data_IF_918233851929
#
_entry.id   IF_918233851929
#
_cell.length_a   1.000
_cell.length_b   1.000
_cell.length_c   1.000
_cell.angle_alpha   90.00
_cell.angle_beta   90.00
_cell.angle_gamma   90.00
#
_symmetry.space_group_name_H-M   'P 1'
#
loop_
_entity.id
_entity.type
_entity.pdbx_description
1 polymer ?
#
# COMPACT_ATOMS: atom_id res chain seq x y z
N UNK A 1 -15.04 -32.80 30.62
CA UNK A 1 -14.69 -31.54 30.21
C UNK A 1 -14.56 -31.34 28.63
N UNK A 2 -15.25 -30.64 28.22
CA UNK A 2 -15.28 -30.60 26.80
C UNK A 2 -14.17 -29.40 26.55
N UNK A 3 -13.27 -29.53 25.42
CA UNK A 3 -12.81 -28.28 24.88
C UNK A 3 -13.69 -27.32 24.62
N UNK A 4 -13.93 -26.39 24.70
CA UNK A 4 -14.60 -24.94 23.94
C UNK A 4 -14.21 -24.76 22.78
N UNK A 5 -14.28 -25.07 21.77
CA UNK A 5 -14.04 -24.47 20.64
C UNK A 5 -14.34 -22.76 20.33
N UNK A 6 -13.24 -22.47 20.93
CA UNK A 6 -12.82 -20.79 21.06
C UNK A 6 -12.83 -20.60 19.21
N UNK A 7 -13.94 -20.39 18.29
CA UNK A 7 -13.89 -20.24 17.17
C UNK A 7 -13.77 -18.68 17.05
N UNK A 8 -12.93 -17.83 16.50
CA UNK A 8 -12.66 -16.25 16.52
C UNK A 8 -13.38 -16.10 15.85
N UNK A 9 -14.08 -14.57 16.54
CA UNK A 9 -15.25 -13.84 15.98
C UNK A 9 -14.88 -13.56 14.85
N UNK A 10 -16.31 -13.74 13.71
CA UNK A 10 -15.73 -13.77 12.21
C UNK A 10 -15.55 -11.89 11.92
N UNK A 11 -14.56 -11.67 11.40
CA UNK A 11 -14.20 -10.47 11.05
C UNK A 11 -15.16 -9.76 10.05
N UNK A 12 -15.94 -8.85 10.27
CA UNK A 12 -17.68 -8.65 9.28
C UNK A 12 -16.74 -7.67 8.15
N UNK A 13 -15.70 -7.97 8.62
CA UNK A 13 -14.86 -6.98 7.30
C UNK A 13 -13.72 -8.07 6.45
N UNK A 14 -13.65 -9.26 6.83
CA UNK A 14 -13.01 -10.41 5.89
C UNK A 14 -14.40 -10.74 5.16
N UNK A 15 -15.76 -10.93 5.77
CA UNK A 15 -16.44 -12.06 4.77
C UNK A 15 -17.39 -10.92 4.02
N UNK A 16 -17.57 -9.63 4.02
CA UNK A 16 -17.66 -8.51 3.04
C UNK A 16 -16.83 -8.30 1.88
N UNK A 17 -15.22 -8.68 2.38
CA UNK A 17 -14.67 -8.50 1.28
C UNK A 17 -14.36 -9.75 0.53
N UNK A 18 -14.43 -10.91 1.37
CA UNK A 18 -14.81 -12.56 0.50
C UNK A 18 -15.43 -12.74 -0.33
N UNK A 19 -16.69 -12.05 -0.60
CA UNK A 19 -17.86 -11.91 -0.57
C UNK A 19 -17.88 -10.77 -1.86
N UNK A 20 -17.45 -9.24 -1.75
CA UNK A 20 -16.66 -8.73 -2.87
C UNK A 20 -16.32 -9.60 -4.04
N UNK A 21 -15.01 -10.00 -3.65
CA UNK A 21 -14.17 -10.91 -4.62
C UNK A 21 -14.30 -11.85 -5.16
N UNK A 22 -15.85 -12.73 -4.38
CA UNK A 22 -15.98 -13.99 -5.02
C UNK A 22 -17.58 -13.52 -6.61
N UNK A 23 -17.94 -12.40 -5.73
CA UNK A 23 -19.05 -11.71 -7.02
C UNK A 23 -18.57 -11.21 -7.86
N UNK A 24 -17.06 -10.88 -7.92
CA UNK A 24 -16.54 -10.22 -8.34
C UNK A 24 -15.91 -11.33 -9.95
N UNK A 25 -15.69 -11.99 -9.37
CA UNK A 25 -15.57 -13.21 -10.34
C UNK A 25 -15.96 -14.07 -10.80
N UNK A 26 -17.30 -14.02 -10.02
CA UNK A 26 -18.69 -14.70 -10.79
C UNK A 26 -18.88 -13.78 -11.90
N UNK A 27 -18.91 -12.40 -11.74
CA UNK A 27 -19.10 -11.82 -12.83
C UNK A 27 -18.76 -11.61 -14.14
N UNK A 28 -17.38 -11.80 -13.49
CA UNK A 28 -16.55 -11.57 -14.83
C UNK A 28 -16.56 -12.94 -15.97
N UNK A 29 -16.85 -14.40 -15.17
CA UNK A 29 -17.16 -15.78 -15.63
C UNK A 29 -18.17 -15.58 -16.57
N UNK A 30 -19.31 -14.89 -15.52
CA UNK A 30 -20.62 -15.25 -16.36
C UNK A 30 -20.71 -14.32 -17.68
N UNK A 31 -19.71 -12.89 -17.09
CA UNK A 31 -19.75 -12.34 -18.62
C UNK A 31 -19.19 -12.34 -19.68
N UNK A 32 -17.62 -13.27 -19.16
CA UNK A 32 -16.78 -13.06 -20.33
C UNK A 32 -17.55 -14.99 -21.16
N UNK A 33 -18.10 -15.67 -20.57
CA UNK A 33 -18.89 -16.57 -20.91
C UNK A 33 -20.03 -16.15 -21.76
N UNK A 34 -20.82 -15.51 -21.83
CA UNK A 34 -21.22 -14.12 -22.98
C UNK A 34 -20.95 -13.79 -24.11
N UNK A 35 -20.04 -12.89 -23.40
CA UNK A 35 -18.91 -12.35 -24.84
C UNK A 35 -18.56 -13.26 -26.08
N UNK A 36 -18.23 -14.84 -25.07
CA UNK A 36 -17.98 -15.65 -26.19
C UNK A 36 -18.48 -16.42 -26.79
N UNK A 37 -19.75 -16.43 -26.24
CA UNK A 37 -21.05 -16.98 -27.36
C UNK A 37 -21.06 -15.96 -28.03
N UNK A 38 -21.01 -14.15 -28.07
CA UNK A 38 -21.24 -13.15 -28.87
C UNK A 38 -20.31 -13.57 -30.18
N UNK A 39 -19.01 -13.67 -29.79
CA UNK A 39 -17.67 -13.61 -30.60
C UNK A 39 -18.23 -14.70 -31.65
N UNK A 40 -18.68 -15.90 -31.22
CA UNK A 40 -18.98 -17.45 -32.09
C UNK A 40 -20.17 -17.18 -33.03
N UNK A 41 -21.20 -16.26 -32.57
CA UNK A 41 -21.84 -16.13 -33.14
C UNK A 41 -22.12 -14.66 -34.42
N UNK A 42 -21.18 -13.94 -34.06
CA UNK A 42 -20.55 -12.74 -35.31
C UNK A 42 -19.66 -13.69 -36.24
N UNK A 43 -19.07 -14.43 -35.93
CA UNK A 43 -17.78 -15.26 -36.88
C UNK A 43 -18.61 -16.07 -37.34
N UNK A 44 -19.77 -16.79 -37.02
CA UNK A 44 -20.89 -17.62 -37.91
C UNK A 44 -21.52 -16.92 -39.04
N UNK A 45 -21.79 -15.23 -38.59
CA UNK A 45 -22.22 -14.40 -39.66
C UNK A 45 -21.04 -13.96 -40.79
N UNK A 46 -20.05 -13.97 -40.18
CA UNK A 46 -18.71 -13.58 -41.44
C UNK A 46 -18.72 -14.35 -42.28
N UNK A 47 -19.05 -15.77 -41.98
CA UNK A 47 -18.42 -16.89 -42.37
C UNK A 47 -19.58 -17.31 -43.46
N UNK A 48 -21.20 -17.30 -43.23
CA UNK A 48 -22.46 -17.01 -44.05
C UNK A 48 -22.62 -16.12 -45.45
N UNK A 49 -21.75 -15.08 -45.07
CA UNK A 49 -21.57 -14.03 -45.88
C UNK A 49 -20.14 -13.92 -46.65
N UNK A 50 -19.24 -14.91 -46.28
CA UNK A 50 -18.19 -15.11 -47.35
C UNK A 50 -19.06 -16.14 -48.16
N UNK A 51 -19.87 -16.78 -47.73
CA UNK A 51 -19.78 -18.17 -48.91
C UNK A 51 -21.29 -17.63 -49.41
N UNK A 52 -22.24 -16.34 -49.21
CA UNK A 52 -23.23 -15.55 -50.16
C UNK A 52 -22.18 -15.05 -51.34
N UNK A 53 -21.03 -14.45 -50.43
CA UNK A 53 -20.07 -13.53 -51.94
C UNK A 53 -19.56 -14.75 -52.79
N UNK A 54 -18.77 -15.72 -52.37
CA UNK A 54 -18.69 -17.03 -53.27
C UNK A 54 -19.79 -17.28 -54.61
N UNK A 55 -20.94 -17.52 -54.24
CA UNK A 55 -21.85 -17.23 -55.06
C UNK A 55 -22.39 -16.26 -56.00
N UNK A 56 -22.23 -15.50 -55.45
CA UNK A 56 -22.37 -13.66 -56.14
C UNK A 56 -21.26 -12.74 -55.69
N UNK A 57 -19.90 -12.77 -56.42
CA UNK A 57 -19.06 -11.80 -56.01
C UNK A 57 -18.81 -10.65 -56.63
N UNK A 58 -20.11 -10.14 -57.17
CA UNK A 58 -19.93 -8.88 -57.54
C UNK A 58 -20.59 -7.89 -56.95
N UNK A 59 -21.77 -8.43 -55.86
CA UNK A 59 -22.49 -8.13 -54.50
C UNK A 59 -21.96 -6.71 -53.61
N UNK A 60 -21.74 -6.35 -54.25
CA UNK A 60 -21.26 -4.63 -53.65
C UNK A 60 -21.87 -4.15 -52.08
N UNK A 61 -23.21 -4.71 -51.68
CA UNK A 61 -23.56 -5.00 -50.37
C UNK A 61 -23.57 -5.63 -49.43
N UNK A 62 -22.98 -7.02 -50.16
CA UNK A 62 -22.30 -7.94 -49.23
C UNK A 62 -20.86 -8.34 -49.01
N UNK A 63 -20.43 -7.43 -49.70
CA UNK A 63 -18.94 -6.58 -49.46
C UNK A 63 -18.89 -5.84 -48.28
N UNK A 64 -19.73 -4.66 -48.13
CA UNK A 64 -19.95 -3.75 -47.28
C UNK A 64 -20.48 -4.16 -46.10
N UNK A 65 -21.02 -5.09 -45.85
CA UNK A 65 -21.85 -5.91 -44.93
C UNK A 65 -20.87 -6.79 -44.18
N UNK A 66 -20.11 -7.43 -44.92
CA UNK A 66 -18.86 -8.46 -44.68
C UNK A 66 -17.64 -7.27 -43.85
N UNK A 67 -17.02 -6.58 -44.55
CA UNK A 67 -16.22 -5.43 -44.08
C UNK A 67 -16.79 -4.77 -42.51
N UNK A 68 -18.30 -4.62 -42.55
CA UNK A 68 -19.10 -3.97 -41.43
C UNK A 68 -18.75 -5.01 -40.11
N UNK A 69 -19.31 -6.11 -40.42
CA UNK A 69 -18.99 -7.44 -39.63
C UNK A 69 -17.88 -7.87 -38.87
N UNK A 70 -16.64 -7.65 -39.90
CA UNK A 70 -15.73 -7.71 -39.50
C UNK A 70 -14.85 -6.89 -38.43
N UNK A 71 -15.26 -5.51 -38.98
CA UNK A 71 -14.84 -4.17 -38.14
C UNK A 71 -15.63 -4.27 -36.54
N UNK A 72 -16.98 -4.80 -36.80
CA UNK A 72 -17.44 -4.97 -35.72
C UNK A 72 -17.31 -6.37 -34.76
N UNK A 73 -16.76 -7.09 -35.25
CA UNK A 73 -15.88 -8.00 -34.42
C UNK A 73 -14.08 -7.73 -33.98
N UNK A 74 -14.06 -7.10 -34.51
CA UNK A 74 -12.36 -6.34 -33.97
C UNK A 74 -12.31 -5.25 -33.19
N UNK A 75 -13.77 -4.62 -33.10
CA UNK A 75 -13.93 -3.93 -32.16
C UNK A 75 -14.23 -4.66 -31.07
N UNK A 76 -15.12 -6.06 -30.87
CA UNK A 76 -15.35 -6.28 -29.56
C UNK A 76 -14.48 -7.03 -28.93
N UNK A 77 -13.59 -7.73 -29.49
CA UNK A 77 -11.97 -8.67 -29.26
C UNK A 77 -11.22 -7.23 -28.90
N UNK A 78 -11.39 -6.13 -29.10
CA UNK A 78 -10.08 -4.57 -28.52
C UNK A 78 -11.42 -4.44 -27.27
N UNK A 79 -12.22 -4.74 -26.99
CA UNK A 79 -12.80 -4.17 -26.18
C UNK A 79 -13.09 -5.43 -24.90
N UNK A 80 -12.63 -7.10 -25.22
CA UNK A 80 -12.10 -7.71 -24.24
C UNK A 80 -11.11 -7.53 -23.85
N UNK A 81 -9.90 -7.54 -24.97
CA UNK A 81 -8.67 -7.22 -24.53
C UNK A 81 -8.62 -5.89 -23.39
N UNK A 82 -9.13 -4.60 -23.55
CA UNK A 82 -8.63 -3.79 -22.86
C UNK A 82 -9.84 -4.31 -20.85
N UNK A 83 -10.88 -5.12 -21.29
CA UNK A 83 -11.17 -5.44 -20.13
C UNK A 83 -10.25 -6.96 -19.01
N UNK A 84 -9.54 -7.74 -19.97
CA UNK A 84 -9.15 -8.49 -19.33
C UNK A 84 -7.46 -8.06 -19.11
N UNK A 85 -6.98 -6.59 -19.68
CA UNK A 85 -5.37 -6.49 -19.20
C UNK A 85 -5.32 -6.00 -17.66
N UNK A 86 -6.90 -5.19 -16.91
CA UNK A 86 -6.73 -4.96 -15.75
C UNK A 86 -6.76 -6.37 -14.75
N UNK A 87 -7.21 -6.89 -15.01
CA UNK A 87 -7.16 -8.57 -14.35
C UNK A 87 -5.78 -9.45 -14.02
N UNK A 88 -4.75 -9.47 -15.72
CA UNK A 88 -3.44 -9.73 -15.96
C UNK A 88 -2.85 -8.89 -14.87
N UNK A 89 -3.07 -7.48 -14.92
CA UNK A 89 -2.21 -6.80 -14.48
C UNK A 89 -2.12 -7.30 -12.67
N UNK A 90 -3.71 -7.01 -12.24
CA UNK A 90 -3.76 -7.45 -10.82
C UNK A 90 -3.49 -8.54 -10.16
N UNK A 91 -3.42 -10.00 -11.22
CA UNK A 91 -3.07 -10.84 -10.90
C UNK A 91 -0.95 -11.20 -10.94
N UNK A 92 -0.39 -10.31 -11.86
CA UNK A 92 0.83 -9.98 -11.43
C UNK A 92 1.44 -9.54 -10.13
N UNK A 93 0.28 -7.96 -10.21
CA UNK A 93 0.04 -7.54 -8.82
C UNK A 93 0.16 -8.69 -7.34
N UNK A 94 -0.60 -9.41 -7.09
CA UNK A 94 -0.82 -9.89 -6.24
C UNK A 94 0.34 -11.48 -6.30
N UNK A 95 1.18 -11.87 -7.41
CA UNK A 95 2.33 -12.90 -7.34
C UNK A 95 3.53 -12.05 -6.77
N UNK A 96 3.47 -10.37 -7.18
CA UNK A 96 4.85 -9.85 -6.37
C UNK A 96 4.82 -9.95 -5.15
N UNK A 97 3.33 -9.17 -4.29
CA UNK A 97 3.04 -9.29 -3.30
C UNK A 97 2.96 -10.78 -2.72
N UNK A 98 2.85 -11.29 -2.74
CA UNK A 98 3.02 -12.62 -2.63
C UNK A 98 4.25 -13.17 -2.12
N UNK A 99 5.64 -12.71 -2.95
CA UNK A 99 6.73 -13.32 -3.08
C UNK A 99 7.45 -12.50 -2.15
N UNK A 100 7.12 -10.99 -1.88
CA UNK A 100 7.59 -9.96 -0.74
C UNK A 100 6.87 -10.43 0.34
N UNK A 101 5.50 -11.04 0.46
CA UNK A 101 5.36 -11.58 2.17
C UNK A 101 5.88 -12.80 2.25
N UNK A 102 6.34 -13.65 1.54
CA UNK A 102 7.00 -14.66 1.56
C UNK A 102 8.62 -14.56 2.12
N UNK A 103 9.62 -13.06 1.41
CA UNK A 103 10.67 -12.73 1.88
C UNK A 103 10.57 -12.44 2.99
N UNK A 104 9.71 -11.52 3.37
CA UNK A 104 9.38 -10.71 4.56
C UNK A 104 9.39 -12.21 5.70
N UNK A 105 8.38 -13.14 5.63
CA UNK A 105 8.42 -14.01 6.26
C UNK A 105 9.64 -15.01 7.11
N UNK A 106 10.27 -15.02 5.96
CA UNK A 106 11.44 -15.95 6.16
C UNK A 106 12.19 -15.09 6.93
N UNK A 107 12.58 -13.49 6.72
CA UNK A 107 13.64 -12.79 7.54
C UNK A 107 13.02 -12.46 8.89
N UNK A 108 11.57 -12.04 9.10
CA UNK A 108 10.90 -12.49 10.04
C UNK A 108 11.45 -13.89 11.01
N UNK A 109 11.41 -14.80 10.90
CA UNK A 109 12.24 -15.95 11.42
C UNK A 109 13.40 -16.52 11.15
N UNK A 110 13.77 -15.48 10.64
CA UNK A 110 15.28 -15.29 10.61
C UNK A 110 15.71 -14.79 12.21
N UNK A 111 15.09 -13.13 11.84
CA UNK A 111 14.99 -12.28 12.96
C UNK A 111 14.99 -13.28 14.48
N UNK A 112 14.08 -13.42 14.82
CA UNK A 112 13.55 -14.15 15.73
C UNK A 112 14.56 -15.55 16.32
N UNK A 113 15.22 -16.19 15.41
CA UNK A 113 16.06 -17.02 15.89
C UNK A 113 17.46 -16.52 16.26
N UNK A 114 17.94 -15.48 15.67
CA UNK A 114 18.88 -14.38 16.06
C UNK A 114 18.73 -14.12 17.59
N UNK A 115 17.66 -13.68 17.65
CA UNK A 115 17.31 -13.06 18.91
C UNK A 115 17.00 -14.04 19.85
N UNK A 116 16.71 -14.99 19.86
CA UNK A 116 16.39 -16.47 20.52
C UNK A 116 17.42 -16.63 21.19
N UNK A 117 18.90 -17.10 20.15
CA UNK A 117 20.04 -17.45 20.12
C UNK A 117 20.38 -16.05 21.22
N UNK A 118 20.34 -14.76 21.12
CA UNK A 118 21.16 -13.70 22.07
C UNK A 118 20.06 -13.68 23.37
N UNK A 119 19.42 -14.01 23.35
CA UNK A 119 18.44 -14.25 24.71
C UNK A 119 18.96 -15.24 25.71
N UNK A 120 19.13 -16.66 24.96
CA UNK A 120 19.88 -17.67 25.82
C UNK A 120 21.17 -17.60 26.00
N UNK A 121 22.23 -16.79 25.54
CA UNK A 121 23.86 -16.22 25.37
C UNK A 121 23.58 -15.07 26.71
N UNK A 122 22.28 -14.00 26.70
CA UNK A 122 22.81 -13.23 28.02
C UNK A 122 21.73 -14.21 29.12
N UNK A 123 20.95 -15.12 29.21
CA UNK A 123 20.28 -16.17 30.41
C UNK A 123 21.99 -16.72 30.84
N UNK A 124 22.72 -17.05 29.88
CA UNK A 124 23.29 -17.88 30.31
C UNK A 124 24.91 -17.32 31.47
N UNK A 125 24.79 -16.16 30.58
CA UNK A 125 25.54 -15.11 31.24
C UNK A 125 25.42 -14.60 32.31
N UNK A 126 24.22 -14.53 32.94
CA UNK A 126 22.98 -14.11 34.00
C UNK A 126 23.44 -15.41 35.25
N UNK A 127 23.47 -16.71 34.80
CA UNK A 127 23.58 -17.36 35.44
C UNK A 127 25.08 -17.60 35.48
N UNK A 128 25.96 -17.61 34.69
CA UNK A 128 27.46 -17.55 34.97
C UNK A 128 27.57 -16.56 36.51
N UNK A 129 26.74 -15.59 35.89
CA UNK A 129 27.22 -14.13 37.02
C UNK A 129 26.62 -14.49 38.88
N UNK A 130 25.61 -15.37 38.37
CA UNK A 130 24.69 -15.27 39.88
C UNK A 130 25.91 -16.55 40.39
N UNK A 131 26.15 -17.38 39.99
CA UNK A 131 27.00 -18.36 40.43
C UNK A 131 28.53 -17.78 40.61
N UNK A 132 28.84 -17.02 40.75
CA UNK A 132 30.24 -15.96 40.83
C UNK A 132 29.74 -15.74 42.01
N UNK A 133 28.85 -14.57 42.10
CA UNK A 133 28.78 -13.90 43.46
C UNK A 133 27.90 -14.80 44.31
N UNK A 134 27.30 -16.22 44.45
CA UNK A 134 26.98 -17.16 45.21
C UNK A 134 28.15 -17.50 45.48
N UNK A 135 28.97 -17.83 44.93
CA UNK A 135 30.92 -18.06 45.82
C UNK A 135 31.28 -16.87 46.42
N UNK A 136 31.17 -16.13 46.31
CA UNK A 136 31.66 -14.92 46.68
C UNK A 136 31.01 -14.41 48.38
N UNK A 137 29.81 -14.65 48.29
CA UNK A 137 28.86 -14.74 49.00
C UNK A 137 28.98 -15.53 50.73
N UNK A 138 29.64 -16.83 49.58
CA UNK A 138 29.96 -17.80 50.62
C UNK A 138 31.47 -17.93 51.23
N UNK A 139 32.43 -17.11 50.26
CA UNK A 139 33.61 -16.41 50.74
C UNK A 139 33.50 -15.57 52.00
N UNK A 140 32.62 -15.01 52.29
CA UNK A 140 32.70 -13.69 52.97
C UNK A 140 31.92 -14.27 54.62
N UNK A 141 33.12 -14.20 55.57
CA UNK A 141 32.33 -14.78 56.86
C UNK A 141 31.21 -13.61 57.16
N UNK A 142 29.93 -13.88 57.64
CA UNK A 142 29.08 -13.35 58.30
C UNK A 142 30.17 -12.46 59.18
N UNK A 143 29.10 -11.34 59.34
CA UNK A 143 29.72 -10.07 60.64
C UNK A 143 29.42 -10.30 61.55
N UNK A 144 30.22 -11.14 62.69
CA UNK A 144 29.78 -11.35 64.08
C UNK A 144 30.00 -10.60 64.88
N UNK A 145 28.44 -10.21 65.52
CA UNK A 145 28.12 -9.01 66.55
C UNK A 145 29.46 -9.38 67.55
N UNK A 146 29.90 -8.40 68.46
CA UNK A 146 30.33 -7.77 69.03
C UNK A 146 31.35 -9.28 70.17
N UNK A 147 32.14 -9.24 71.03
CA UNK A 147 32.84 -9.60 71.87
C UNK A 147 33.74 -8.42 72.48
N UNK A 148 34.10 -8.76 73.52
CA UNK A 148 34.54 -6.83 74.03
C UNK A 148 36.14 -7.67 74.28
N UNK A 149 36.93 -6.66 74.81
CA UNK A 149 38.77 -7.13 74.38
C UNK A 149 38.56 -7.20 75.85
N UNK A 150 39.48 -8.64 76.46
CA UNK A 150 40.79 -8.60 77.38
C UNK A 150 41.91 -10.02 76.79
N UNK A 151 42.86 -9.90 76.94
CA UNK A 151 43.81 -11.10 77.19
C UNK A 151 44.79 -11.14 75.94
N UNK A 152 46.68 -11.25 76.19
CA UNK A 152 46.96 -10.95 75.24
C UNK A 152 48.13 -12.70 74.21
N UNK A 153 48.99 -11.92 73.94
CA UNK A 153 49.40 -12.08 72.15
C UNK A 153 50.32 -13.62 72.48
N UNK A 154 49.61 -14.69 71.43
CA UNK A 154 50.46 -15.80 70.81
C UNK A 154 50.60 -14.97 69.28
N UNK A 155 52.31 -15.10 69.35
CA UNK A 155 53.31 -14.66 68.46
C UNK A 155 52.76 -16.33 66.95
N UNK A 156 52.25 -16.41 66.38
CA UNK A 156 52.46 -17.08 64.94
C UNK A 156 51.11 -16.71 64.12
N UNK A 157 52.02 -15.83 63.20
CA UNK A 157 51.27 -15.40 61.81
C UNK A 157 51.49 -14.45 61.95
N UNK A 158 53.00 -14.14 60.80
CA UNK A 158 53.02 -12.84 60.30
C UNK A 158 53.14 -12.96 59.19
N UNK A 159 53.21 -14.31 58.49
CA UNK A 159 53.30 -15.34 57.02
C UNK A 159 51.42 -14.74 56.33
N UNK A 160 50.50 -15.33 57.24
CA UNK A 160 49.09 -15.50 56.97
C UNK A 160 48.41 -14.02 56.63
N UNK A 161 48.56 -13.36 57.61
CA UNK A 161 47.91 -12.22 57.77
C UNK A 161 48.30 -11.15 56.02
N UNK A 162 50.03 -11.42 55.98
CA UNK A 162 50.16 -10.73 54.47
C UNK A 162 49.25 -11.54 52.97
N UNK A 163 49.20 -12.55 53.21
CA UNK A 163 48.40 -13.01 52.41
C UNK A 163 46.53 -12.82 51.93
N UNK A 164 45.88 -12.86 53.40
CA UNK A 164 44.97 -12.41 53.63
C UNK A 164 44.65 -10.57 52.78
N UNK A 165 45.66 -9.96 53.63
CA UNK A 165 45.55 -8.50 53.32
C UNK A 165 46.32 -8.26 51.59
N UNK A 166 46.72 -9.02 51.06
CA UNK A 166 46.97 -9.16 49.66
C UNK A 166 45.74 -9.34 49.00
N UNK A 167 44.98 -10.31 49.44
CA UNK A 167 43.62 -11.03 48.95
C UNK A 167 42.55 -9.82 48.94
N UNK A 168 42.67 -9.49 50.11
CA UNK A 168 41.34 -8.13 50.23
C UNK A 168 41.40 -6.80 49.10
N UNK A 169 42.79 -6.64 49.27
CA UNK A 169 43.13 -6.07 48.49
C UNK A 169 42.70 -5.51 46.81
N UNK A 170 43.29 -7.04 46.65
CA UNK A 170 43.02 -7.84 44.93
C UNK A 170 41.27 -7.76 44.84
N UNK A 171 40.39 -7.91 45.68
CA UNK A 171 38.98 -8.26 45.61
C UNK A 171 38.44 -6.53 45.38
N UNK A 172 39.33 -5.79 45.85
CA UNK A 172 38.67 -4.71 46.14
C UNK A 172 39.13 -3.77 44.82
N UNK A 173 40.39 -4.10 44.45
CA UNK A 173 40.64 -3.61 43.01
C UNK A 173 39.40 -4.52 41.78
N UNK A 174 38.98 -5.29 41.80
CA UNK A 174 37.96 -6.18 40.72
C UNK A 174 36.80 -5.39 41.39
N UNK A 175 36.28 -5.19 42.41
CA UNK A 175 35.18 -4.53 42.88
C UNK A 175 35.08 -3.03 42.15
N UNK A 176 36.33 -2.22 42.58
CA UNK A 176 36.26 -0.91 42.19
C UNK A 176 36.29 -1.29 39.96
N UNK A 177 36.87 -2.20 39.64
CA UNK A 177 36.84 -2.14 37.86
C UNK A 177 35.34 -2.65 37.87
N UNK A 178 34.82 -3.17 38.12
CA UNK A 178 33.22 -3.97 38.35
C UNK A 178 32.10 -2.87 38.21
N UNK A 179 32.71 -1.87 39.45
CA UNK A 179 31.86 -0.49 39.46
C UNK A 179 32.41 0.53 38.52
N UNK A 180 33.38 0.29 37.54
CA UNK A 180 33.70 1.15 36.58
C UNK A 180 33.01 0.09 35.21
N UNK A 181 32.74 -0.50 35.29
CA UNK A 181 32.25 -1.73 33.95
C UNK A 181 30.51 -1.24 34.24
N UNK A 182 30.45 -1.53 35.37
CA UNK A 182 28.57 -1.41 35.35
C UNK A 182 28.46 0.25 34.93
N UNK A 183 28.96 1.35 35.53
CA UNK A 183 29.39 2.79 34.96
C UNK A 183 28.84 3.12 33.42
N UNK A 184 30.22 2.41 32.85
CA UNK A 184 30.31 2.70 31.37
C UNK A 184 29.17 1.78 30.85
N UNK A 185 28.70 0.69 31.07
CA UNK A 185 27.55 0.18 30.83
C UNK A 185 26.19 0.77 30.79
N UNK A 186 26.08 1.49 32.03
CA UNK A 186 25.23 2.53 32.12
C UNK A 186 24.81 3.61 31.62
N UNK A 187 26.12 3.99 31.36
CA UNK A 187 26.18 5.49 30.27
C UNK A 187 25.66 4.83 28.62
N UNK A 188 26.44 3.74 28.11
CA UNK A 188 26.14 2.96 27.00
C UNK A 188 23.91 2.78 26.85
N UNK A 189 23.73 2.14 27.67
CA UNK A 189 22.68 2.44 27.62
C UNK A 189 21.75 3.36 28.06
N UNK A 190 22.11 4.19 28.28
CA UNK A 190 21.81 5.50 28.51
C UNK A 190 21.56 6.53 27.24
N UNK A 191 22.68 5.95 26.48
CA UNK A 191 23.23 6.52 25.13
C UNK A 191 21.98 6.07 23.88
N UNK A 192 21.71 4.39 24.30
CA UNK A 192 21.13 4.12 23.28
C UNK A 192 19.91 4.45 23.59
N UNK A 193 18.88 4.25 24.60
CA UNK A 193 17.80 4.86 24.69
C UNK A 193 17.40 6.00 24.74
N UNK A 194 18.10 7.13 24.90
CA UNK A 194 17.76 8.25 24.83
C UNK A 194 18.61 9.16 23.32
N UNK A 195 18.89 9.02 23.03
CA UNK A 195 19.91 9.39 21.35
C UNK A 195 19.77 8.34 20.65
N UNK A 196 20.02 7.02 20.77
CA UNK A 196 19.98 6.14 19.33
C UNK A 196 18.73 5.93 19.16
N UNK A 197 17.69 5.58 19.49
CA UNK A 197 16.42 4.38 19.46
C UNK A 197 16.00 5.86 19.23
N UNK A 198 15.77 7.26 19.65
CA UNK A 198 14.70 8.17 18.93
C UNK A 198 14.92 8.70 17.86
N UNK A 199 16.14 8.70 17.35
CA UNK A 199 16.64 9.18 16.45
C UNK A 199 16.36 8.51 15.28
N UNK A 200 16.56 6.66 15.28
CA UNK A 200 16.45 5.69 14.09
C UNK A 200 14.51 6.03 13.94
N UNK A 201 13.72 6.32 15.07
CA UNK A 201 12.52 5.87 15.44
C UNK A 201 12.32 7.52 14.47
N UNK A 202 12.43 8.23 14.84
CA UNK A 202 12.30 9.73 13.58
C UNK A 202 12.68 9.17 12.70
N UNK A 203 13.51 8.92 12.28
CA UNK A 203 14.37 8.46 10.76
C UNK A 203 13.54 7.65 10.26
N UNK A 204 12.99 6.52 10.26
CA UNK A 204 12.48 5.07 10.09
C UNK A 204 11.15 5.91 9.72
N UNK A 205 10.96 6.52 11.00
CA UNK A 205 8.85 7.20 10.72
C UNK A 205 8.66 8.28 9.23
N UNK A 206 10.04 9.32 9.72
CA UNK A 206 10.16 9.77 8.30
C UNK A 206 9.98 9.12 7.02
N UNK A 207 11.11 8.26 6.86
CA UNK A 207 11.11 7.16 5.31
C UNK A 207 9.68 6.81 5.19
N UNK A 208 8.76 6.28 5.85
CA UNK A 208 7.72 5.67 6.32
C UNK A 208 6.81 6.59 5.41
N UNK A 209 6.59 7.77 6.14
CA UNK A 209 5.67 9.12 5.67
C UNK A 209 6.35 9.37 4.47
N UNK A 210 7.68 9.05 3.83
CA UNK A 210 7.57 9.91 2.60
C UNK A 210 7.51 8.32 1.40
N UNK A 211 7.62 7.46 1.51
CA UNK A 211 7.25 6.03 0.97
C UNK A 211 5.87 6.13 0.89
N UNK A 212 4.66 6.39 2.05
CA UNK A 212 3.51 6.56 1.89
C UNK A 212 2.92 7.52 0.85
N UNK A 213 3.57 8.97 1.10
CA UNK A 213 2.79 9.71 0.50
C UNK A 213 3.15 9.88 -1.17
N UNK A 214 4.81 9.32 -1.56
CA UNK A 214 5.04 8.99 -3.00
C UNK A 214 4.17 8.14 -3.61
N UNK A 215 4.07 7.10 -2.99
CA UNK A 215 2.31 5.93 -3.37
C UNK A 215 1.12 6.49 -3.76
N UNK A 216 0.94 7.09 -2.52
CA UNK A 216 -0.82 8.27 -2.82
C UNK A 216 -0.34 9.13 -3.74
N UNK A 217 0.83 9.71 -4.13
CA UNK A 217 0.63 10.65 -5.36
C UNK A 217 0.87 10.27 -6.39
N UNK A 218 1.61 9.30 -6.19
CA UNK A 218 1.64 8.27 -8.17
C UNK A 218 0.54 7.25 -8.31
N UNK A 219 -0.30 6.75 -6.73
CA UNK A 219 -2.14 6.22 -7.11
C UNK A 219 -3.00 7.52 -7.89
N UNK A 220 -2.96 9.09 -7.62
CA UNK A 220 -3.89 9.58 -8.04
C UNK A 220 -3.23 9.80 -9.17
N UNK A 221 -1.94 10.62 -9.05
CA UNK A 221 -1.88 10.64 -11.25
C UNK A 221 -2.10 9.76 -11.88
N UNK A 222 -1.56 8.60 -11.59
CA UNK A 222 -1.81 7.24 -12.53
C UNK A 222 -3.59 7.29 -12.49
N UNK A 223 -4.25 7.37 -11.52
CA UNK A 223 -5.31 7.71 -11.75
C UNK A 223 -6.38 8.66 -12.30
N UNK A 224 -6.01 9.71 -12.61
CA UNK A 224 -6.34 11.12 -13.08
C UNK A 224 -6.08 10.91 -14.69
N UNK A 225 -4.45 10.41 -14.97
CA UNK A 225 -3.74 10.35 -16.04
C UNK A 225 -5.07 9.43 -17.03
N UNK A 226 -5.17 7.83 -15.91
CA UNK A 226 -6.29 6.76 -17.23
C UNK A 226 -7.89 7.69 -17.16
N UNK A 227 -7.89 8.39 -16.07
CA UNK A 227 -9.68 9.02 -16.71
C UNK A 227 -9.27 10.10 -17.33
N UNK A 228 -8.53 11.33 -17.67
CA UNK A 228 -8.14 11.55 -18.68
C UNK A 228 -8.00 10.90 -19.84
N UNK A 229 -7.89 9.92 -20.06
CA UNK A 229 -7.34 9.12 -21.37
C UNK A 229 -8.54 8.49 -21.34
N UNK A 230 -9.36 7.70 -20.71
CA UNK A 230 -10.92 7.24 -20.94
C UNK A 230 -11.77 8.53 -21.64
N UNK A 231 -11.84 9.43 -21.06
CA UNK A 231 -12.44 10.58 -21.24
C UNK A 231 -12.11 11.00 -22.59
N UNK A 232 -10.82 11.11 -23.00
CA UNK A 232 -9.81 11.21 -24.51
C UNK A 232 -10.84 10.57 -25.35
N UNK A 233 -10.33 9.43 -25.04
CA UNK A 233 -11.00 8.14 -25.92
C UNK A 233 -12.62 7.55 -26.07
N UNK A 234 -13.56 8.53 -24.91
CA UNK A 234 -14.50 8.58 -25.30
C UNK A 234 -15.14 9.43 -25.98
N UNK A 235 -14.80 10.71 -26.35
CA UNK A 235 -14.90 11.95 -27.11
C UNK A 235 -14.08 11.95 -28.52
N UNK A 236 -13.18 11.00 -28.57
CA UNK A 236 -13.11 10.53 -29.86
C UNK A 236 -13.72 9.68 -30.74
N UNK A 237 -14.48 8.79 -29.78
CA UNK A 237 -15.62 7.61 -30.14
C UNK A 237 -17.33 8.12 -30.70
N UNK A 238 -17.09 9.40 -29.50
CA UNK A 238 -18.42 10.03 -30.07
C UNK A 238 -18.63 11.48 -31.41
N UNK A 239 -16.92 11.53 -31.71
CA UNK A 239 -17.39 12.37 -32.89
C UNK A 239 -17.26 12.01 -33.99
N UNK A 240 -16.69 10.81 -34.66
CA UNK A 240 -17.37 10.25 -36.03
C UNK A 240 -18.63 9.97 -35.99
N UNK A 241 -19.60 9.78 -35.04
CA UNK A 241 -20.75 9.62 -35.17
C UNK A 241 -21.73 10.66 -34.69
N UNK A 242 -21.46 11.84 -34.34
CA UNK A 242 -21.61 13.16 -34.59
C UNK A 242 -21.39 13.24 -35.85
N UNK A 243 -20.58 13.39 -36.47
CA UNK A 243 -20.14 13.69 -38.30
C UNK A 243 -21.25 12.28 -39.26
N UNK A 244 -21.50 11.52 -38.65
CA UNK A 244 -22.45 10.43 -39.13
C UNK A 244 -23.81 11.00 -39.55
N UNK A 245 -24.47 11.28 -37.69
CA UNK A 245 -25.53 11.95 -37.89
C UNK A 245 -25.60 13.63 -38.22
N UNK A 246 -24.62 14.21 -38.87
CA UNK A 246 -24.67 15.47 -39.45
C UNK A 246 -25.20 15.13 -40.98
N UNK A 247 -24.33 14.12 -41.68
CA UNK A 247 -24.37 13.80 -42.51
C UNK A 247 -25.68 12.98 -42.93
N UNK A 248 -26.25 12.09 -42.07
CA UNK A 248 -27.84 11.41 -42.34
C UNK A 248 -29.08 13.14 -41.87
N UNK A 249 -28.65 13.52 -41.13
CA UNK A 249 -29.61 14.98 -41.17
C UNK A 249 -29.72 15.38 -42.37
N UNK A 250 -28.11 15.93 -42.99
CA UNK A 250 -28.31 16.63 -44.15
C UNK A 250 -28.94 16.14 -45.63
N UNK A 251 -29.00 14.63 -45.57
CA UNK A 251 -29.64 13.73 -46.59
C UNK A 251 -31.01 13.95 -46.09
N UNK A 252 -31.49 14.10 -45.26
CA UNK A 252 -32.90 14.21 -44.97
C UNK A 252 -33.54 16.00 -45.37
N UNK A 253 -32.94 16.62 -44.71
CA UNK A 253 -33.09 18.03 -45.02
C UNK A 253 -32.85 19.25 -45.60
N UNK A 254 -33.18 19.16 -46.69
CA UNK A 254 -32.61 20.41 -47.95
C UNK A 254 -32.27 21.52 -47.37
N UNK A 255 -31.42 21.71 -46.82
CA UNK A 255 -30.57 23.20 -46.03
C UNK A 255 -30.66 23.26 -44.80
N UNK A 256 -29.51 22.21 -44.32
CA UNK A 256 -29.17 21.97 -42.86
C UNK A 256 -28.09 22.54 -42.60
N UNK A 257 -27.55 23.75 -41.73
CA UNK A 257 -26.63 24.35 -41.43
C UNK A 257 -25.46 23.73 -40.79
N UNK A 258 -24.35 23.22 -41.29
CA UNK A 258 -23.13 22.38 -41.39
C UNK A 258 -22.55 23.52 -39.78
N UNK A 259 -22.33 23.37 -39.11
CA UNK A 259 -21.54 23.84 -37.58
C UNK A 259 -20.11 23.47 -38.11
N UNK A 260 -19.83 22.34 -39.29
CA UNK A 260 -17.85 22.57 -39.44
C UNK A 260 -17.58 24.26 -39.48
N UNK A 261 -16.25 24.61 -38.63
CA UNK A 261 -15.94 25.76 -39.23
C UNK A 261 -14.82 25.49 -40.07
N UNK A 262 -15.20 26.74 -40.95
CA UNK A 262 -14.79 26.98 -42.50
C UNK A 262 -13.22 27.19 -42.54
N UNK A 263 -12.05 26.15 -42.63
CA UNK A 263 -10.76 26.47 -42.43
C UNK A 263 -10.52 27.41 -43.53
N UNK A 264 -10.21 28.22 -43.02
CA UNK A 264 -10.48 30.12 -43.72
C UNK A 264 -9.32 29.80 -44.53
N UNK A 265 -9.07 30.01 -45.75
CA UNK A 265 -8.25 29.84 -46.54
C UNK A 265 -7.01 31.18 -46.32
N UNK A 266 -5.91 31.29 -47.10
CA UNK A 266 -4.52 32.72 -46.27
C UNK A 266 -5.14 33.84 -46.78
N UNK A 267 -5.00 34.92 -45.64
CA UNK A 267 -5.07 35.95 -45.53
C UNK A 267 -4.71 36.68 -46.30
N UNK A 268 -5.66 38.14 -46.50
CA UNK A 268 -5.33 38.84 -47.30
C UNK A 268 -6.39 40.32 -46.26
N UNK A 269 -5.90 41.23 -46.01
CA UNK A 269 -5.85 42.46 -45.44
C UNK A 269 -7.28 42.65 -44.93
N UNK A 270 -7.24 43.50 -43.45
CA UNK A 270 -7.76 44.45 -43.08
C UNK A 270 -9.46 44.62 -42.38
N UNK A 271 -9.17 44.34 -41.09
CA UNK A 271 -10.02 45.20 -40.27
C UNK A 271 -11.69 44.62 -40.21
N UNK A 272 -12.13 43.97 -38.97
CA UNK A 272 -13.31 44.32 -38.26
C UNK A 272 -12.91 43.57 -37.46
N UNK A 273 -13.06 43.78 -35.51
CA UNK A 273 -12.98 43.10 -34.42
C UNK A 273 -14.57 42.25 -34.47
N UNK A 274 -14.55 41.10 -33.98
CA UNK A 274 -15.85 41.06 -32.82
C UNK A 274 -15.47 39.69 -32.26
N UNK A 275 -15.48 39.73 -30.83
CA UNK A 275 -15.82 39.29 -29.68
C UNK A 275 -16.71 37.91 -29.46
N UNK A 276 -16.23 36.77 -29.90
CA UNK A 276 -16.96 35.42 -29.46
C UNK A 276 -17.02 35.11 -28.22
N UNK A 277 -18.24 36.14 -27.68
CA UNK A 277 -19.31 35.76 -26.76
C UNK A 277 -20.82 35.50 -27.50
N UNK A 278 -21.16 34.26 -27.64
CA UNK A 278 -22.45 33.79 -27.81
C UNK A 278 -22.95 32.10 -28.36
N UNK A 279 -22.43 31.73 -27.05
CA UNK A 279 -23.74 30.00 -27.08
C UNK A 279 -23.62 29.64 -25.71
N UNK A 280 -24.07 30.69 -24.72
CA UNK A 280 -24.67 29.88 -23.50
C UNK A 280 -25.76 30.45 -23.24
N UNK A 281 -26.71 29.91 -23.89
CA UNK A 281 -28.38 30.18 -24.09
C UNK A 281 -28.16 29.39 -22.70
N UNK A 282 -28.81 29.79 -21.86
CA UNK A 282 -29.58 30.00 -21.11
C UNK A 282 -30.71 28.57 -20.84
N UNK A 283 -30.93 27.96 -19.40
CA UNK A 283 -32.00 27.16 -18.86
C UNK A 283 -32.29 27.81 -17.51
N UNK A 284 -33.84 27.85 -17.46
CA UNK A 284 -34.37 28.64 -16.52
C UNK A 284 -34.36 28.59 -15.09
N UNK A 285 -34.13 29.99 -14.60
CA UNK A 285 -34.59 29.80 -12.96
C UNK A 285 -35.41 29.29 -12.54
N UNK A 286 -35.92 28.32 -11.83
CA UNK A 286 -36.57 27.67 -10.81
C UNK A 286 -36.14 27.58 -9.70
N UNK A 287 -36.65 28.34 -8.98
CA UNK A 287 -36.99 28.73 -6.80
C UNK A 287 -36.10 28.10 -6.30
N UNK A 288 -35.10 28.58 -5.45
CA UNK A 288 -34.04 28.37 -4.08
C UNK A 288 -35.39 27.67 -3.21
N UNK A 289 -35.41 26.88 -1.97
CA UNK A 289 -35.71 28.02 -0.72
C UNK A 289 -34.12 27.68 0.09
N UNK A 290 -33.61 28.88 0.69
CA UNK A 290 -32.76 28.89 1.19
C UNK A 290 -31.75 27.61 2.17
N UNK A 291 -30.66 28.37 2.39
CA UNK A 291 -29.88 27.45 3.79
C UNK A 291 -29.85 28.48 5.18
N UNK A 292 -30.70 27.95 5.85
CA UNK A 292 -30.51 28.57 7.38
C UNK A 292 -30.01 27.51 7.88
N UNK A 293 -29.41 27.18 9.02
CA UNK A 293 -29.31 26.45 10.00
C UNK A 293 -28.07 25.39 9.03
N UNK A 294 -26.67 25.37 9.75
CA UNK A 294 -25.82 25.82 11.48
C UNK A 294 -24.25 26.26 11.28
N UNK A 295 -24.20 26.90 12.11
CA UNK A 295 -23.07 27.07 12.18
C UNK A 295 -22.89 28.01 13.48
N UNK A 296 -22.81 27.10 14.52
CA UNK A 296 -22.07 27.41 15.91
C UNK A 296 -20.91 26.50 15.94
N UNK A 297 -19.88 27.01 16.28
CA UNK A 297 -19.25 27.70 17.03
C UNK A 297 -19.15 27.07 18.49
N UNK A 298 -18.20 26.28 18.20
CA UNK A 298 -17.99 25.39 20.24
C UNK A 298 -16.10 25.77 19.82
N UNK A 299 -15.80 26.59 20.29
CA UNK A 299 -14.16 26.89 20.84
C UNK A 299 -14.61 26.43 22.10
N UNK A 300 -14.22 25.70 23.17
CA UNK A 300 -13.95 25.54 24.32
C UNK A 300 -12.75 24.73 25.10
N UNK A 301 -11.78 25.63 25.40
CA UNK A 301 -10.88 25.24 26.37
C UNK A 301 -10.76 24.37 27.26
N UNK A 302 -9.95 23.08 27.33
CA UNK A 302 -10.24 22.77 28.69
C UNK A 302 -8.78 22.12 28.66
N UNK A 303 -8.06 23.37 29.12
CA UNK A 303 -6.53 23.13 30.07
C UNK A 303 -6.90 22.56 31.85
N UNK A 304 -5.95 21.69 32.18
CA UNK A 304 -6.41 21.21 33.30
C UNK A 304 -5.97 19.37 33.50
N UNK A 305 -5.08 18.93 33.73
CA UNK A 305 -4.03 19.52 35.03
C UNK A 305 -2.87 18.73 34.64
#
# INVERSE_FOLDING_TARGET
MHPEDHQPPSDPFRDIFCSAIQSAIERVLVEGTRHGIDLKALDKLVDKNAEQLSQDPSSSRLQAEKTLKIAARDDLERAEACKLQPAVDLANDLKILHKRIGKHAHEVERIDCEHQVAIDGLHQQIGAHKEAIQTLRQLLPEPSPSRPPDQPPKSADRAASSHTDHQLVELREELDRMDRRVSELKSSVQTILTKEIPVNLHQSVQFMQQDVNATVQSALTSGHDRLAQLIRDFIARFEPRILQLEQLAAKQIPNFPSLTPTRAAPPNSTTADPDPTRLLLRRPTAQSPDPKLFSEDESEKCNQQ
#
